data_IF_611116523693
#
_entry.id   IF_611116523693
#
_cell.length_a   1.000
_cell.length_b   1.000
_cell.length_c   1.000
_cell.angle_alpha   90.00
_cell.angle_beta   90.00
_cell.angle_gamma   90.00
#
_symmetry.space_group_name_H-M   'P 1'
#
loop_
_entity.id
_entity.type
_entity.pdbx_description
1 polymer ?
#
# COMPACT_ATOMS: atom_id res chain seq x y z
N UNK A 1 51.81 -12.21 0.86
CA UNK A 1 50.74 -11.40 1.79
C UNK A 1 50.02 -10.46 0.59
N UNK A 2 49.22 -10.79 0.24
CA UNK A 2 48.10 -10.51 -0.94
C UNK A 2 46.62 -10.67 -1.09
N UNK A 3 46.14 -11.47 -0.67
CA UNK A 3 44.56 -12.37 -0.55
C UNK A 3 43.65 -11.75 0.10
N UNK A 4 44.23 -11.26 1.06
CA UNK A 4 42.91 -10.64 2.43
C UNK A 4 42.47 -9.36 1.59
N UNK A 5 43.21 -8.42 1.11
CA UNK A 5 42.41 -7.22 0.67
C UNK A 5 41.50 -7.59 -0.49
N UNK A 6 41.43 -8.26 -0.89
CA UNK A 6 41.01 -8.71 -2.58
C UNK A 6 39.42 -9.17 -1.65
N UNK A 7 39.26 -9.74 -1.16
CA UNK A 7 38.08 -10.84 -0.98
C UNK A 7 37.38 -9.87 0.28
N UNK A 8 37.77 -8.89 1.21
CA UNK A 8 37.17 -7.44 1.73
C UNK A 8 36.64 -6.55 0.92
N UNK A 9 37.25 -6.30 -0.39
CA UNK A 9 36.46 -5.34 -1.13
C UNK A 9 35.22 -6.18 -2.14
N UNK A 10 35.11 -7.58 -2.30
CA UNK A 10 34.21 -8.31 -2.99
C UNK A 10 33.15 -7.88 -2.61
N UNK A 11 33.50 -8.44 -1.03
CA UNK A 11 32.42 -8.36 -0.13
C UNK A 11 31.41 -7.10 0.12
N UNK A 12 32.13 -5.93 0.22
CA UNK A 12 31.55 -4.44 0.37
C UNK A 12 30.63 -4.43 -0.78
N UNK A 13 31.52 -4.88 -1.78
CA UNK A 13 31.18 -4.39 -3.46
C UNK A 13 29.49 -5.34 -3.39
N UNK A 14 29.57 -6.44 -2.94
CA UNK A 14 28.03 -7.48 -2.95
C UNK A 14 27.05 -6.99 -1.64
N UNK A 15 27.77 -6.12 -0.72
CA UNK A 15 26.87 -5.98 0.46
C UNK A 15 26.37 -4.56 -0.33
N UNK A 16 26.78 -3.41 -1.09
CA UNK A 16 26.08 -2.46 -1.58
C UNK A 16 25.03 -3.04 -2.93
N UNK A 17 25.45 -3.72 -3.81
CA UNK A 17 24.84 -4.35 -4.81
C UNK A 17 23.55 -4.48 -4.25
N UNK A 18 23.10 -5.92 -2.64
CA UNK A 18 22.57 -5.93 -1.98
C UNK A 18 21.47 -4.97 -2.16
N UNK A 19 22.51 -3.88 -1.48
CA UNK A 19 21.20 -2.48 -0.33
C UNK A 19 20.41 -2.13 -1.90
N UNK A 20 21.01 -1.88 -3.04
CA UNK A 20 20.51 -0.90 -4.18
C UNK A 20 19.65 -1.90 -4.51
N UNK A 21 19.55 -3.15 -5.16
CA UNK A 21 18.67 -4.26 -5.20
C UNK A 21 17.68 -4.03 -4.10
N UNK A 22 17.80 -3.83 -3.27
CA UNK A 22 16.53 -3.52 -2.00
C UNK A 22 15.52 -2.73 -2.58
N UNK A 23 16.85 -1.21 -2.75
CA UNK A 23 16.33 0.00 -2.96
C UNK A 23 15.01 -0.16 -4.13
N UNK A 24 15.49 -0.32 -5.06
CA UNK A 24 15.15 -0.63 -6.64
C UNK A 24 13.35 -1.92 -6.39
N UNK A 25 13.05 -2.75 -6.13
CA UNK A 25 12.75 -3.14 -5.91
C UNK A 25 11.60 -3.30 -4.58
N UNK A 26 11.95 -2.22 -3.75
CA UNK A 26 11.22 -1.33 -2.68
C UNK A 26 10.57 -0.12 -3.24
N UNK A 27 11.22 0.53 -4.37
CA UNK A 27 10.93 1.56 -5.15
C UNK A 27 9.49 0.59 -6.27
N UNK A 28 9.91 -0.16 -6.83
CA UNK A 28 8.84 -1.04 -7.85
C UNK A 28 7.57 -1.40 -7.13
N UNK A 29 7.80 -1.65 -5.81
CA UNK A 29 7.02 -2.06 -4.82
C UNK A 29 5.65 -0.66 -4.59
N UNK A 30 6.09 0.18 -4.44
CA UNK A 30 5.43 1.24 -4.54
C UNK A 30 4.78 1.88 -5.39
N UNK A 31 5.39 2.02 -6.69
CA UNK A 31 5.40 2.51 -7.92
C UNK A 31 3.86 1.44 -8.32
N UNK A 32 3.92 -0.01 -8.12
CA UNK A 32 2.72 -0.83 -8.11
C UNK A 32 1.71 -0.01 -7.14
N UNK A 33 2.16 -0.03 -6.30
CA UNK A 33 0.80 0.23 -5.04
C UNK A 33 0.11 1.24 -5.35
N UNK A 34 0.77 2.25 -5.92
CA UNK A 34 0.28 3.58 -6.63
C UNK A 34 -0.68 3.29 -7.92
N UNK A 35 -0.55 2.48 -9.01
CA UNK A 35 -0.94 2.41 -9.71
C UNK A 35 -2.02 1.85 -9.45
N UNK A 36 -2.30 0.70 -8.31
CA UNK A 36 -3.29 -0.31 -7.87
C UNK A 36 -4.49 0.52 -7.54
N UNK A 37 -3.68 1.51 -6.22
CA UNK A 37 -5.00 2.34 -5.85
C UNK A 37 -5.31 2.98 -7.00
N UNK A 38 -4.55 3.68 -7.84
CA UNK A 38 -5.59 4.80 -8.55
C UNK A 38 -6.28 3.56 -10.15
N UNK A 39 -6.09 2.18 -10.10
CA UNK A 39 -6.84 1.34 -10.81
C UNK A 39 -7.84 0.95 -10.21
N UNK A 40 -7.82 0.78 -8.75
CA UNK A 40 -9.39 0.22 -7.93
C UNK A 40 -10.50 0.82 -8.10
N UNK A 41 -11.58 0.05 -7.62
CA UNK A 41 -12.94 0.65 -8.03
C UNK A 41 -13.25 1.93 -7.23
N UNK A 42 -14.13 3.02 -8.01
CA UNK A 42 -13.95 3.83 -6.66
C UNK A 42 -15.18 3.85 -5.49
N UNK A 43 -15.98 3.31 -5.96
CA UNK A 43 -17.34 2.75 -5.06
C UNK A 43 -16.90 2.26 -4.35
N UNK A 44 -15.57 1.45 -3.87
CA UNK A 44 -15.01 0.19 -2.53
C UNK A 44 -14.17 1.01 -2.28
N UNK A 45 -14.05 1.37 -1.03
CA UNK A 45 -13.64 2.03 0.06
C UNK A 45 -12.54 0.87 0.39
N UNK A 46 -12.94 -0.30 0.82
CA UNK A 46 -12.49 -1.86 1.16
C UNK A 46 -11.11 -2.42 0.66
N UNK A 47 -11.39 -2.17 -1.40
CA UNK A 47 -10.47 -2.48 -1.92
C UNK A 47 -9.34 -1.71 -2.07
N UNK A 48 -10.08 -0.53 -1.84
CA UNK A 48 -8.33 1.09 -1.27
C UNK A 48 -7.72 0.11 -0.32
N UNK A 49 -8.15 -0.33 0.87
CA UNK A 49 -7.39 -0.35 1.77
C UNK A 49 -6.54 -2.02 2.01
N UNK A 50 -7.00 -2.65 0.54
CA UNK A 50 -6.60 -4.27 1.00
C UNK A 50 -7.43 -4.87 2.15
N UNK A 51 -9.01 -4.73 2.42
CA UNK A 51 -9.28 -4.86 3.74
C UNK A 51 -10.67 -5.90 3.08
N UNK A 52 -10.92 -7.06 3.99
CA UNK A 52 -12.39 -7.35 3.81
C UNK A 52 -13.48 -6.58 4.42
N UNK A 53 -14.79 -6.84 3.65
CA UNK A 53 -15.96 -6.11 4.54
C UNK A 53 -16.34 -6.31 5.12
N UNK A 54 -15.94 -7.48 6.30
CA UNK A 54 -15.64 -7.96 8.01
C UNK A 54 -15.17 -6.75 8.67
N UNK A 55 -13.72 -6.55 8.37
CA UNK A 55 -12.66 -5.71 8.75
C UNK A 55 -13.12 -4.46 10.24
N UNK A 56 -13.06 -4.50 10.62
CA UNK A 56 -12.87 -3.89 11.78
C UNK A 56 -12.50 -2.08 11.75
N UNK A 57 -12.99 -1.32 12.77
CA UNK A 57 -12.65 -0.36 12.57
C UNK A 57 -11.18 0.37 12.43
N UNK A 58 -10.39 -0.65 13.50
CA UNK A 58 -9.30 -0.93 14.24
C UNK A 58 -8.40 -1.12 12.85
N UNK A 59 -9.07 -2.10 12.20
CA UNK A 59 -8.10 -2.71 10.81
C UNK A 59 -7.93 -1.64 10.01
N UNK A 60 -9.55 -0.77 9.25
CA UNK A 60 -9.12 0.45 8.66
C UNK A 60 -8.05 0.85 9.09
N UNK A 61 -8.05 1.42 10.06
CA UNK A 61 -7.05 2.74 10.73
C UNK A 61 -5.51 1.95 10.59
N UNK A 62 -5.17 0.74 11.10
CA UNK A 62 -3.53 0.09 11.09
C UNK A 62 -3.51 0.33 9.27
N UNK A 63 -4.06 -0.39 8.39
CA UNK A 63 -4.23 -0.78 7.21
C UNK A 63 -3.81 0.67 6.21
N UNK A 64 -4.47 1.82 6.83
CA UNK A 64 -4.29 3.28 6.27
C UNK A 64 -2.71 3.51 6.49
N UNK A 65 -2.13 3.17 8.00
CA UNK A 65 -1.45 3.84 8.45
C UNK A 65 0.27 3.16 7.02
N UNK A 66 -0.36 1.81 7.29
CA UNK A 66 0.51 0.86 6.56
C UNK A 66 0.68 1.72 5.15
N UNK A 67 0.04 1.68 4.33
CA UNK A 67 -0.85 2.35 2.88
C UNK A 67 0.04 3.83 2.59
N UNK A 68 -0.58 4.16 3.61
CA UNK A 68 -0.19 6.15 3.39
C UNK A 68 1.43 6.04 3.79
N UNK A 69 2.25 5.29 4.51
CA UNK A 69 3.60 5.53 4.45
C UNK A 69 4.24 5.06 3.21
N UNK A 70 3.40 3.59 2.61
CA UNK A 70 4.43 3.20 1.55
C UNK A 70 4.25 4.39 0.26
N UNK A 71 3.32 5.42 -0.07
CA UNK A 71 2.61 5.75 -1.05
C UNK A 71 3.23 7.47 -0.96
N UNK A 72 4.20 7.24 0.01
CA UNK A 72 3.92 8.96 0.38
C UNK A 72 4.59 9.62 -0.44
N UNK A 73 4.33 10.70 -0.99
CA UNK A 73 5.07 11.38 -2.15
C UNK A 73 6.56 11.93 -2.36
N UNK A 74 6.99 12.09 -0.81
CA UNK A 74 8.52 11.98 -0.47
C UNK A 74 9.10 10.87 -0.89
N UNK A 75 8.76 9.92 -0.15
CA UNK A 75 9.31 8.29 -0.38
C UNK A 75 9.30 7.47 -1.99
N UNK A 76 7.72 7.94 -2.87
CA UNK A 76 7.94 7.47 -3.94
C UNK A 76 8.10 8.49 -5.30
N UNK A 77 8.46 7.65 -6.28
CA UNK A 77 8.67 9.33 -7.50
C UNK A 77 7.84 9.50 -8.00
N UNK A 78 6.64 8.51 -8.09
CA UNK A 78 5.56 8.36 -9.14
C UNK A 78 4.76 9.57 -9.31
N UNK A 79 4.88 10.34 -10.28
CA UNK A 79 4.01 11.71 -10.76
C UNK A 79 3.00 11.45 -9.92
N UNK A 80 2.27 10.65 -10.00
CA UNK A 80 1.06 10.42 -9.00
C UNK A 80 0.01 10.07 -7.83
N UNK A 81 1.77 9.88 -7.09
CA UNK A 81 1.88 9.44 -5.62
C UNK A 81 1.22 10.27 -4.95
N UNK A 82 1.20 11.49 -5.15
CA UNK A 82 0.21 12.56 -4.37
C UNK A 82 -1.47 12.65 -4.54
N UNK A 83 -2.04 12.24 -5.82
CA UNK A 83 -3.23 11.10 -6.04
C UNK A 83 -3.20 10.21 -5.13
N UNK A 84 -2.73 9.20 -5.19
CA UNK A 84 -3.13 7.91 -4.80
C UNK A 84 -2.89 7.80 -3.29
N UNK A 85 -2.17 8.81 -2.83
CA UNK A 85 -2.09 9.06 -1.45
C UNK A 85 -3.40 9.49 -0.58
N UNK A 86 -4.30 10.41 -1.36
CA UNK A 86 -5.36 10.56 -1.45
C UNK A 86 -6.50 10.23 -0.60
N UNK A 87 -6.80 9.18 -1.74
CA UNK A 87 -7.26 8.00 -1.65
C UNK A 87 -7.22 6.43 -1.04
N UNK A 88 -6.91 6.37 0.05
CA UNK A 88 -6.76 5.76 1.47
C UNK A 88 -7.02 5.88 2.26
N UNK A 89 -6.75 7.61 2.47
CA UNK A 89 -7.73 8.85 3.31
C UNK A 89 -8.91 8.90 3.56
N UNK A 90 -9.54 8.88 1.91
CA UNK A 90 -10.92 9.38 1.63
C UNK A 90 -11.60 7.95 2.01
N UNK A 91 -11.15 6.76 1.63
CA UNK A 91 -11.36 4.87 2.36
C UNK A 91 -11.74 5.38 3.44
N UNK A 92 -10.91 5.80 4.26
CA UNK A 92 -10.70 5.66 5.76
C UNK A 92 -11.82 6.40 6.28
N UNK A 93 -11.63 7.44 6.15
CA UNK A 93 -12.93 8.69 6.49
C UNK A 93 -14.51 8.16 6.31
N UNK A 94 -14.37 7.44 4.90
CA UNK A 94 -15.97 6.60 4.77
C UNK A 94 -16.63 5.76 5.20
N UNK A 95 -15.37 4.56 5.81
CA UNK A 95 -15.22 3.54 6.45
C UNK A 95 -15.32 3.85 8.11
N UNK A 96 -14.67 5.00 8.53
CA UNK A 96 -14.73 5.46 9.85
C UNK A 96 -16.26 6.26 10.32
N UNK A 97 -16.81 6.45 9.69
CA UNK A 97 -18.09 7.22 9.50
C UNK A 97 -19.23 6.40 9.90
N UNK A 98 -19.90 6.39 10.65
CA UNK A 98 -20.79 5.20 11.37
C UNK A 98 -21.78 4.86 10.34
N UNK A 99 -22.51 5.91 10.07
CA UNK A 99 -23.44 5.95 9.04
C UNK A 99 -23.03 5.33 7.69
N UNK A 100 -22.60 5.84 6.87
CA UNK A 100 -21.77 5.68 5.53
C UNK A 100 -20.95 4.43 5.39
N UNK A 101 -20.21 4.16 6.77
CA UNK A 101 -19.05 2.75 6.90
C UNK A 101 -20.18 1.64 6.93
N UNK A 102 -21.52 2.07 7.49
CA UNK A 102 -22.56 0.94 8.15
C UNK A 102 -23.07 0.72 6.95
N UNK A 103 -24.04 1.15 6.04
CA UNK A 103 -24.33 1.46 4.94
C UNK A 103 -23.34 0.89 4.02
N UNK A 104 -22.68 0.96 3.58
CA UNK A 104 -21.76 0.42 2.57
C UNK A 104 -21.56 -0.88 2.87
N UNK A 105 -21.38 -1.92 4.38
CA UNK A 105 -21.19 -2.93 4.63
C UNK A 105 -22.31 -3.84 4.54
N UNK A 106 -23.47 -2.89 4.33
CA UNK A 106 -25.01 -3.71 4.48
C UNK A 106 -24.93 -4.08 3.11
N UNK A 107 -24.85 -2.97 2.08
CA UNK A 107 -25.16 -2.69 0.94
C UNK A 107 -24.06 -4.05 0.03
N UNK A 108 -22.51 -3.83 0.36
CA UNK A 108 -21.87 -5.18 -0.18
C UNK A 108 -21.91 -6.68 0.24
N UNK A 109 -21.79 -6.60 1.81
CA UNK A 109 -22.73 -7.78 2.25
C UNK A 109 -23.98 -8.65 1.29
N UNK A 110 -25.22 -7.77 1.06
CA UNK A 110 -26.02 -7.56 0.61
C UNK A 110 -26.39 -8.26 -1.20
N UNK A 111 -24.99 -7.39 -1.57
CA UNK A 111 -25.23 -7.86 -3.23
C UNK A 111 -24.30 -9.04 -2.89
N UNK A 112 -23.35 -9.30 -2.21
CA UNK A 112 -22.60 -10.70 -2.36
C UNK A 112 -23.41 -11.89 -2.00
N UNK A 113 -24.39 -12.11 -1.10
CA UNK A 113 -25.81 -12.65 -0.76
C UNK A 113 -26.41 -13.11 -1.98
N UNK A 114 -26.49 -11.90 -2.94
CA UNK A 114 -27.43 -12.12 -3.84
C UNK A 114 -26.85 -12.86 -5.08
N UNK A 115 -25.45 -13.12 -5.27
CA UNK A 115 -24.81 -13.55 -6.09
C UNK A 115 -24.53 -14.91 -6.04
N UNK A 116 -24.75 -15.62 -5.18
CA UNK A 116 -24.96 -17.15 -4.40
C UNK A 116 -26.69 -17.69 -4.92
#
# INVERSE_FOLDING_TARGET
MGETASAAASTIDDHLLLKNFFAEVSEAKRDNEVARILSCFKLNPFEYLKLPFESSPDDVKKQYRKLSLMVYPDKCKHPQAKKAFGVPAKAQQLLLDQKKGNELRVTLVLEIDELH
#
